data_IF_349366650642
#
_entry.id   IF_349366650642
#
_cell.length_a   1.000
_cell.length_b   1.000
_cell.length_c   1.000
_cell.angle_alpha   90.00
_cell.angle_beta   90.00
_cell.angle_gamma   90.00
#
_symmetry.space_group_name_H-M   'P 1'
#
loop_
_entity.id
_entity.type
_entity.pdbx_description
1 polymer ?
#
# COMPACT_ATOMS: atom_id res chain seq x y z
N UNK A 1 -2.80 2.12 8.62
CA UNK A 1 -2.38 2.82 7.49
C UNK A 1 -2.84 2.08 6.29
N UNK A 2 -2.58 0.51 6.42
CA UNK A 2 -3.40 -0.33 5.54
C UNK A 2 -4.57 -0.02 5.10
N UNK A 3 -5.95 -0.12 6.29
CA UNK A 3 -7.47 -0.29 6.30
C UNK A 3 -7.16 1.26 5.75
N UNK A 4 -7.32 2.64 5.89
CA UNK A 4 -7.13 3.87 5.74
C UNK A 4 -6.92 3.38 4.19
N UNK A 5 -5.64 2.87 3.82
CA UNK A 5 -5.26 3.14 2.27
C UNK A 5 -6.75 2.40 1.38
N UNK A 6 -7.50 1.11 1.81
CA UNK A 6 -8.30 0.33 1.26
C UNK A 6 -9.23 1.12 1.35
N UNK A 7 -9.54 2.16 2.50
CA UNK A 7 -10.93 3.16 2.63
C UNK A 7 -10.30 4.09 1.54
N UNK A 8 -9.94 4.75 1.85
CA UNK A 8 -9.42 6.07 0.30
C UNK A 8 -9.09 5.61 -1.14
N UNK A 9 -8.78 4.10 -1.27
CA UNK A 9 -9.09 3.43 -2.77
C UNK A 9 -10.30 3.52 -2.94
N UNK A 10 -10.91 2.49 -2.00
CA UNK A 10 -12.10 2.48 -2.66
C UNK A 10 -13.49 4.08 -2.64
N UNK A 11 -13.13 4.57 -1.56
CA UNK A 11 -13.26 6.31 -1.92
C UNK A 11 -13.11 6.90 -3.41
N UNK A 12 -11.89 6.33 -3.85
CA UNK A 12 -11.23 7.31 -4.88
C UNK A 12 -11.83 6.43 -5.81
N UNK A 13 -12.08 5.64 -6.19
CA UNK A 13 -12.72 4.48 -7.31
C UNK A 13 -14.47 4.66 -7.30
N UNK A 14 -15.09 4.80 -6.46
CA UNK A 14 -16.01 4.94 -6.04
C UNK A 14 -16.24 6.32 -6.77
N UNK A 15 -15.56 7.53 -6.42
CA UNK A 15 -16.03 9.00 -6.84
C UNK A 15 -15.25 8.67 -8.37
N UNK A 16 -14.23 8.24 -9.28
CA UNK A 16 -14.23 8.40 -10.14
C UNK A 16 -15.28 7.20 -11.16
N UNK A 17 -15.88 6.38 -10.59
CA UNK A 17 -17.03 5.62 -11.65
C UNK A 17 -18.35 6.66 -11.17
N UNK A 18 -18.54 7.72 -9.96
CA UNK A 18 -19.75 8.35 -10.04
C UNK A 18 -19.52 9.95 -11.07
N UNK A 19 -17.94 10.27 -10.90
CA UNK A 19 -17.78 11.61 -12.39
C UNK A 19 -18.16 10.99 -13.35
N UNK A 20 -17.95 9.57 -13.96
CA UNK A 20 -17.75 9.03 -14.97
C UNK A 20 -19.45 8.99 -15.52
N UNK A 21 -20.55 8.98 -14.29
CA UNK A 21 -21.72 8.68 -14.92
C UNK A 21 -22.87 9.85 -14.44
N UNK A 22 -21.98 10.68 -13.47
CA UNK A 22 -23.20 11.90 -12.98
C UNK A 22 -22.61 13.07 -13.66
N UNK A 23 -21.48 12.98 -14.18
CA UNK A 23 -20.83 14.36 -14.67
C UNK A 23 -20.59 15.16 -13.59
N UNK A 24 -19.81 14.18 -12.66
CA UNK A 24 -19.11 15.56 -11.42
C UNK A 24 -17.96 16.38 -11.35
N UNK A 25 -17.02 15.96 -12.53
CA UNK A 25 -16.01 16.37 -12.73
C UNK A 25 -15.91 18.00 -12.84
N UNK A 26 -17.61 18.39 -13.05
CA UNK A 26 -17.13 19.82 -13.34
C UNK A 26 -17.85 20.81 -11.95
N UNK A 27 -17.62 20.32 -11.08
CA UNK A 27 -17.44 20.88 -9.79
C UNK A 27 -15.96 21.00 -9.09
N UNK A 28 -15.49 22.25 -9.01
CA UNK A 28 -13.81 22.50 -8.88
C UNK A 28 -13.45 21.81 -7.52
N UNK A 29 -14.75 21.60 -6.27
CA UNK A 29 -14.78 21.14 -4.91
C UNK A 29 -14.02 19.88 -5.16
N UNK A 30 -15.12 19.02 -5.94
CA UNK A 30 -14.67 17.44 -6.27
C UNK A 30 -13.66 17.05 -7.32
N UNK A 31 -12.81 17.78 -8.11
CA UNK A 31 -11.71 17.83 -8.81
C UNK A 31 -10.66 17.88 -7.70
N UNK A 32 -10.69 19.21 -6.98
CA UNK A 32 -9.58 19.20 -5.52
C UNK A 32 -9.76 18.23 -4.60
N UNK A 33 -11.02 17.39 -4.43
CA UNK A 33 -10.55 16.45 -3.35
C UNK A 33 -10.58 14.94 -4.25
N UNK A 34 -10.94 15.09 -5.01
CA UNK A 34 -9.97 14.17 -5.67
C UNK A 34 -8.57 13.53 -5.64
N UNK A 35 -7.98 15.09 -5.98
CA UNK A 35 -6.45 15.08 -6.09
C UNK A 35 -5.80 14.84 -4.78
N UNK A 36 -6.86 15.27 -4.02
CA UNK A 36 -6.28 15.34 -2.46
C UNK A 36 -6.56 13.69 -1.28
N UNK A 37 -7.77 13.31 -2.37
CA UNK A 37 -7.62 11.30 -1.84
C UNK A 37 -6.58 10.74 -2.65
N UNK A 38 -5.82 11.06 -4.15
CA UNK A 38 -4.78 10.98 -4.96
C UNK A 38 -3.53 10.54 -4.12
N UNK A 39 -3.40 11.89 -3.63
CA UNK A 39 -1.83 12.22 -3.36
C UNK A 39 -1.96 11.30 -1.54
N UNK A 40 -3.43 11.30 -0.74
CA UNK A 40 -3.27 10.64 0.76
C UNK A 40 -2.97 9.35 0.02
N UNK A 41 -3.58 9.37 -0.74
CA UNK A 41 -3.52 7.19 -0.87
C UNK A 41 -1.64 7.20 -0.87
N UNK A 42 -1.03 8.13 -1.91
CA UNK A 42 0.37 7.61 -1.94
C UNK A 42 1.02 7.83 -0.57
N UNK A 43 0.54 8.71 0.23
CA UNK A 43 1.33 8.63 1.23
C UNK A 43 1.14 7.48 2.21
N UNK A 44 0.15 7.76 2.27
CA UNK A 44 -0.70 6.30 3.16
C UNK A 44 0.35 4.77 2.77
N UNK A 45 0.23 4.73 1.60
CA UNK A 45 0.70 3.23 0.99
C UNK A 45 2.22 3.53 1.40
N UNK A 46 3.06 4.35 0.89
CA UNK A 46 4.26 5.03 1.36
C UNK A 46 5.17 4.57 3.13
N UNK A 47 3.79 5.58 3.86
CA UNK A 47 4.07 5.22 5.12
C UNK A 47 3.34 3.54 5.64
N UNK A 48 3.02 2.64 4.97
CA UNK A 48 2.50 1.73 5.02
C UNK A 48 3.66 0.72 4.72
N UNK A 49 4.52 0.83 3.70
CA UNK A 49 5.59 0.58 3.22
C UNK A 49 6.51 0.13 4.78
N UNK A 50 6.88 1.87 4.62
CA UNK A 50 8.14 1.39 5.55
C UNK A 50 7.74 1.65 7.05
N UNK A 51 6.75 1.08 7.36
CA UNK A 51 5.96 0.55 9.13
C UNK A 51 6.40 -0.88 8.86
N UNK A 52 6.21 -1.39 7.39
CA UNK A 52 6.36 -3.13 7.23
C UNK A 52 8.27 -3.43 7.32
N UNK A 53 9.02 -2.46 6.76
CA UNK A 53 10.16 -2.71 6.94
C UNK A 53 10.58 -2.72 8.47
N UNK A 54 10.08 -1.80 9.00
CA UNK A 54 10.71 -1.13 10.67
C UNK A 54 10.20 -2.28 11.28
N UNK A 55 9.04 -2.88 11.24
CA UNK A 55 8.52 -4.24 11.98
C UNK A 55 9.41 -5.51 11.54
N UNK A 56 9.92 -5.29 10.14
CA UNK A 56 10.87 -6.43 10.35
C UNK A 56 12.22 -5.89 10.68
N UNK A 57 13.20 -4.71 10.48
CA UNK A 57 14.30 -4.45 11.46
C UNK A 57 13.96 -4.89 13.17
N UNK A 58 12.83 -4.42 13.41
CA UNK A 58 12.18 -4.25 15.08
C UNK A 58 11.99 -5.99 15.64
N UNK A 59 11.71 -6.70 14.31
CA UNK A 59 11.73 -8.16 14.42
C UNK A 59 13.11 -9.03 14.52
N UNK A 60 13.72 -8.34 13.99
CA UNK A 60 15.68 -8.76 13.48
C UNK A 60 15.92 -8.87 14.69
N UNK A 61 15.62 -7.07 14.87
CA UNK A 61 17.05 -7.04 16.36
C UNK A 61 16.39 -8.03 17.41
N UNK A 62 15.39 -8.20 17.75
CA UNK A 62 14.38 -9.03 18.64
C UNK A 62 14.91 -10.30 18.92
N UNK A 63 14.71 -11.04 17.63
CA UNK A 63 15.57 -12.16 17.45
C UNK A 63 16.85 -12.52 17.72
N UNK A 64 17.67 -11.43 17.34
CA UNK A 64 18.92 -10.90 17.93
C UNK A 64 19.63 -11.50 19.01
N UNK A 65 18.71 -10.30 19.74
CA UNK A 65 18.76 -10.42 21.08
C UNK A 65 18.37 -11.81 21.78
N UNK A 66 17.46 -12.86 21.56
CA UNK A 66 17.27 -13.89 22.23
C UNK A 66 18.49 -14.44 22.56
N UNK A 67 19.61 -14.78 21.14
CA UNK A 67 21.00 -14.89 21.69
C UNK A 67 21.75 -14.46 22.57
N UNK A 68 21.12 -13.13 23.25
CA UNK A 68 21.99 -11.95 24.02
C UNK A 68 21.77 -12.34 25.56
N UNK A 69 22.54 -13.76 26.55
CA UNK A 69 21.82 -14.29 27.76
C UNK A 69 21.86 -13.10 28.53
N UNK A 70 21.92 -11.94 28.69
CA UNK A 70 22.35 -10.84 29.58
C UNK A 70 21.13 -9.71 29.44
N UNK A 71 19.74 -9.90 29.15
CA UNK A 71 18.72 -8.71 29.60
C UNK A 71 17.31 -9.21 30.36
N UNK A 72 17.50 -8.51 31.36
CA UNK A 72 16.18 -8.78 32.45
C UNK A 72 15.23 -7.21 31.80
N UNK A 73 15.49 -6.49 31.18
CA UNK A 73 14.88 -5.62 31.00
C UNK A 73 14.08 -5.14 29.18
N UNK A 74 12.59 -4.96 29.16
CA UNK A 74 11.82 -4.80 27.73
C UNK A 74 12.96 -4.11 26.28
N UNK A 75 13.36 -4.39 25.88
CA UNK A 75 13.98 -3.58 24.90
C UNK A 75 13.44 -2.61 24.30
N UNK A 76 11.90 -3.03 23.89
CA UNK A 76 10.96 -2.23 23.01
C UNK A 76 9.91 -2.10 24.18
N UNK A 77 9.53 -0.20 24.41
CA UNK A 77 8.63 -0.01 25.29
C UNK A 77 7.80 0.49 23.64
N UNK A 78 6.35 1.01 24.77
CA UNK A 78 5.30 1.59 24.08
C UNK A 78 5.37 3.33 23.10
N UNK A 79 6.16 3.65 24.14
CA UNK A 79 6.53 5.42 24.28
C UNK A 79 7.59 5.39 23.31
N UNK A 80 8.31 4.37 22.90
CA UNK A 80 9.42 4.27 21.52
C UNK A 80 9.14 3.46 20.33
N UNK A 81 8.00 2.84 20.56
CA UNK A 81 7.34 2.46 19.36
C UNK A 81 6.14 4.05 18.99
N UNK A 82 5.60 4.48 19.43
CA UNK A 82 5.20 5.30 19.59
C UNK A 82 5.64 6.80 18.52
N UNK A 83 6.91 6.53 19.20
CA UNK A 83 7.99 7.69 18.48
C UNK A 83 8.41 7.29 17.49
N UNK A 84 8.96 6.39 16.96
CA UNK A 84 9.12 5.60 15.08
C UNK A 84 7.95 5.73 14.84
N UNK A 85 6.82 5.47 15.35
CA UNK A 85 5.69 5.30 14.42
C UNK A 85 5.31 6.69 13.87
N UNK A 86 5.15 8.46 14.70
CA UNK A 86 5.22 9.16 14.47
C UNK A 86 6.55 10.02 13.57
N UNK A 87 7.65 9.28 13.19
CA UNK A 87 8.57 9.59 13.26
C UNK A 87 8.52 9.06 11.36
N UNK A 88 7.69 7.95 11.35
CA UNK A 88 7.62 7.37 9.99
C UNK A 88 6.68 8.12 9.06
N UNK A 89 5.72 8.83 9.64
CA UNK A 89 4.62 9.30 9.16
C UNK A 89 5.17 10.63 8.94
N UNK A 90 5.78 11.08 9.58
CA UNK A 90 6.34 12.70 9.65
C UNK A 90 7.37 12.36 7.77
N UNK A 91 8.07 11.11 7.93
CA UNK A 91 9.28 11.23 6.78
C UNK A 91 8.55 10.65 5.67
N UNK A 92 7.17 9.58 5.68
CA UNK A 92 7.07 9.71 4.67
C UNK A 92 6.06 10.64 4.19
N UNK A 93 5.32 12.00 4.66
CA UNK A 93 4.73 13.02 4.32
C UNK A 93 5.73 13.72 3.16
N UNK A 94 7.13 13.80 4.18
CA UNK A 94 8.01 14.68 3.69
C UNK A 94 8.60 14.26 2.07
N UNK A 95 9.11 13.09 2.20
CA UNK A 95 9.38 12.60 1.34
C UNK A 95 8.55 12.50 0.08
N UNK A 96 7.21 12.37 0.20
CA UNK A 96 6.01 12.16 -0.73
C UNK A 96 5.99 13.96 -0.85
N UNK A 97 6.42 15.45 -0.48
CA UNK A 97 6.69 16.27 -1.07
C UNK A 97 6.98 16.67 -2.03
N UNK A 98 7.79 16.36 -3.02
CA UNK A 98 8.06 16.54 -4.38
C UNK A 98 6.93 15.94 -5.33
N UNK A 99 5.92 15.04 -4.99
CA UNK A 99 5.07 14.23 -5.62
C UNK A 99 3.68 15.48 -5.72
N UNK A 100 3.54 15.86 -4.54
CA UNK A 100 2.44 16.69 -4.52
C UNK A 100 2.44 17.93 -5.55
N UNK A 101 3.77 18.83 -5.89
CA UNK A 101 4.53 19.67 -6.76
C UNK A 101 4.20 19.10 -8.29
N UNK A 102 4.13 17.82 -8.30
CA UNK A 102 4.30 17.18 -10.18
C UNK A 102 2.42 16.83 -10.51
N UNK A 103 1.36 17.28 -9.95
CA UNK A 103 0.79 16.91 -10.56
C UNK A 103 -0.29 18.40 -10.40
N UNK A 104 -1.18 18.79 -11.23
CA UNK A 104 -1.71 20.34 -11.23
C UNK A 104 -3.01 19.71 -11.93
N UNK A 105 -4.10 20.55 -11.06
CA UNK A 105 -5.31 20.30 -11.76
C UNK A 105 -5.56 20.97 -13.12
N UNK A 106 -5.86 20.95 -14.05
CA UNK A 106 -5.97 22.07 -15.32
C UNK A 106 -7.35 21.40 -15.91
N UNK A 107 -7.64 22.71 -16.42
CA UNK A 107 -9.00 22.95 -17.24
C UNK A 107 -8.98 22.34 -18.57
N UNK A 108 -9.74 21.32 -18.86
CA UNK A 108 -9.85 21.09 -20.11
C UNK A 108 -11.03 20.90 -20.83
N UNK A 109 -11.05 21.59 -21.73
CA UNK A 109 -12.11 22.24 -22.77
C UNK A 109 -13.51 20.99 -23.24
N UNK A 110 -13.21 19.80 -22.48
CA UNK A 110 -13.83 18.64 -22.74
C UNK A 110 -13.64 17.25 -22.02
N UNK A 111 -13.93 17.00 -21.26
CA UNK A 111 -13.95 15.29 -20.91
C UNK A 111 -14.67 14.35 -21.85
N UNK A 112 -13.56 13.62 -22.77
CA UNK A 112 -13.96 13.00 -23.98
C UNK A 112 -15.02 12.03 -23.88
N UNK A 113 -15.08 11.35 -23.08
CA UNK A 113 -16.46 10.44 -22.33
C UNK A 113 -17.87 11.14 -22.94
N UNK A 114 -17.79 12.49 -21.97
CA UNK A 114 -18.64 13.25 -22.19
C UNK A 114 -19.19 14.00 -23.17
N UNK A 115 -18.08 14.17 -24.11
CA UNK A 115 -18.48 14.62 -25.51
C UNK A 115 -19.15 13.76 -26.51
N UNK A 116 -18.33 12.23 -26.31
CA UNK A 116 -19.45 11.10 -26.90
C UNK A 116 -20.91 10.72 -26.41
N UNK A 117 -21.51 10.96 -25.06
CA UNK A 117 -22.69 10.15 -24.47
C UNK A 117 -23.52 11.69 -24.77
N UNK A 118 -23.17 12.88 -25.15
CA UNK A 118 -24.11 13.88 -25.04
C UNK A 118 -23.87 15.39 -26.29
N UNK A 119 -24.48 15.10 -27.21
CA UNK A 119 -24.28 16.54 -28.01
C UNK A 119 -24.46 17.80 -27.34
N UNK A 120 -25.54 17.94 -26.43
CA UNK A 120 -25.93 19.34 -25.45
C UNK A 120 -25.07 19.14 -24.77
N UNK A 121 -23.62 18.94 -24.26
CA UNK A 121 -22.98 18.91 -22.79
C UNK A 121 -21.22 19.55 -23.49
N UNK A 122 -21.59 19.90 -24.97
CA UNK A 122 -20.25 19.73 -25.05
C UNK A 122 -19.17 20.45 -25.11
N UNK A 123 -19.66 21.59 -24.22
CA UNK A 123 -18.70 22.87 -23.78
C UNK A 123 -18.89 23.05 -22.28
N UNK A 124 -18.59 22.00 -21.97
CA UNK A 124 -18.69 22.55 -19.74
C UNK A 124 -17.31 22.14 -20.12
N UNK A 125 -16.01 22.68 -19.76
CA UNK A 125 -15.11 22.84 -18.99
C UNK A 125 -14.80 21.83 -17.80
N UNK A 126 -14.12 20.80 -17.90
CA UNK A 126 -13.65 19.50 -17.07
C UNK A 126 -12.78 19.87 -16.62
N UNK A 127 -11.87 19.24 -15.49
CA UNK A 127 -10.99 19.58 -14.51
C UNK A 127 -10.33 17.92 -14.76
N UNK A 128 -9.41 18.39 -15.43
CA UNK A 128 -8.16 16.74 -15.60
C UNK A 128 -7.19 17.15 -14.72
N UNK A 129 -6.54 16.02 -14.27
CA UNK A 129 -5.36 15.82 -13.51
C UNK A 129 -3.80 16.19 -14.39
N UNK A 130 -3.35 17.23 -14.75
CA UNK A 130 -2.29 17.32 -15.68
C UNK A 130 -0.79 17.61 -14.88
N UNK A 131 0.08 17.15 -15.68
CA UNK A 131 1.09 17.57 -15.17
C UNK A 131 1.59 19.14 -14.99
N UNK A 132 2.49 19.33 -14.09
CA UNK A 132 2.55 21.15 -13.97
C UNK A 132 3.58 20.61 -14.78
N UNK A 133 3.71 22.68 -15.55
CA UNK A 133 4.58 23.43 -16.24
C UNK A 133 5.95 23.21 -15.64
N UNK A 134 6.68 22.82 -14.34
CA UNK A 134 7.69 22.01 -13.92
C UNK A 134 8.01 20.70 -14.70
N UNK A 135 7.05 19.94 -14.70
CA UNK A 135 6.94 18.50 -15.62
C UNK A 135 6.85 18.33 -16.67
N UNK A 136 6.68 19.91 -17.78
CA UNK A 136 6.10 20.07 -19.07
C UNK A 136 7.74 20.01 -19.40
N UNK A 137 8.22 20.58 -19.01
CA UNK A 137 10.27 20.41 -18.93
C UNK A 137 10.56 18.64 -19.48
N UNK A 138 10.78 17.96 -20.62
CA UNK A 138 10.73 16.93 -20.45
C UNK A 138 11.88 16.02 -20.05
N UNK A 139 13.06 16.85 -19.66
CA UNK A 139 14.48 16.42 -18.37
C UNK A 139 14.14 16.69 -17.19
N UNK A 140 13.40 17.24 -16.61
CA UNK A 140 13.26 17.56 -15.31
C UNK A 140 12.39 16.77 -15.61
N UNK A 141 11.30 16.93 -15.65
CA UNK A 141 9.80 15.77 -15.58
C UNK A 141 10.20 14.45 -15.45
N UNK A 142 11.00 13.97 -16.00
CA UNK A 142 11.77 13.13 -16.13
C UNK A 142 12.55 12.65 -15.16
N UNK A 143 13.44 13.35 -15.27
CA UNK A 143 14.43 13.36 -13.73
C UNK A 143 13.55 13.13 -12.44
N UNK A 144 12.44 14.07 -12.35
CA UNK A 144 11.61 13.89 -11.09
C UNK A 144 11.00 12.74 -11.02
N UNK A 145 10.40 12.18 -11.79
CA UNK A 145 9.28 10.72 -11.77
C UNK A 145 10.79 9.75 -11.65
N UNK A 146 12.02 9.96 -12.54
CA UNK A 146 12.83 8.52 -12.22
C UNK A 146 13.24 8.84 -10.37
N UNK A 147 13.69 9.96 -9.90
CA UNK A 147 13.96 9.98 -8.54
C UNK A 147 12.89 9.51 -7.90
N UNK A 148 11.59 9.87 -7.97
CA UNK A 148 10.39 9.81 -7.37
C UNK A 148 10.10 8.22 -7.59
N UNK A 149 10.18 7.63 -8.64
CA UNK A 149 10.00 6.13 -8.85
C UNK A 149 11.05 5.05 -8.08
N UNK A 150 12.29 5.73 -8.39
CA UNK A 150 13.46 4.94 -7.81
C UNK A 150 13.46 5.09 -6.34
N UNK A 151 13.38 5.82 -5.67
CA UNK A 151 13.63 6.58 -4.13
C UNK A 151 12.59 5.48 -4.00
N UNK A 152 10.99 5.93 -4.26
CA UNK A 152 10.08 5.34 -3.37
C UNK A 152 9.70 4.34 -3.48
N UNK A 153 10.02 3.13 -4.70
CA UNK A 153 9.54 1.99 -4.90
C UNK A 153 10.97 0.93 -4.79
N UNK A 154 12.24 1.13 -5.69
CA UNK A 154 12.81 0.14 -5.63
C UNK A 154 13.39 0.51 -4.35
N UNK A 155 14.06 1.80 -3.80
CA UNK A 155 14.87 1.11 -2.31
C UNK A 155 14.42 0.89 -1.25
N UNK A 156 12.61 0.61 -0.96
CA UNK A 156 12.16 0.23 -0.36
C UNK A 156 11.99 -1.31 -0.60
N UNK A 157 11.77 -1.86 -1.65
CA UNK A 157 11.84 -3.20 -2.12
C UNK A 157 13.25 -3.59 -2.05
N UNK A 158 14.68 -3.32 -2.38
CA UNK A 158 16.00 -3.56 -1.77
C UNK A 158 16.28 -3.87 -0.16
N UNK A 159 15.64 -2.88 0.33
CA UNK A 159 15.69 -3.20 2.05
C UNK A 159 14.80 -4.17 2.49
N UNK A 160 13.68 -4.69 1.67
CA UNK A 160 12.32 -5.84 1.95
C UNK A 160 13.28 -7.23 1.76
N UNK A 161 14.02 -7.20 0.09
CA UNK A 161 14.74 -8.37 0.02
C UNK A 161 15.45 -8.93 0.86
N UNK A 162 16.27 -7.51 1.42
CA UNK A 162 17.70 -7.60 2.31
C UNK A 162 17.54 -8.37 4.00
N UNK A 163 16.10 -8.07 3.99
CA UNK A 163 15.91 -7.68 5.43
C UNK A 163 14.96 -9.32 5.43
N UNK A 164 14.59 -9.84 4.63
CA UNK A 164 14.07 -11.06 4.50
C UNK A 164 14.81 -11.90 4.67
N UNK A 165 15.91 -11.88 3.51
CA UNK A 165 17.46 -13.09 3.71
C UNK A 165 18.28 -12.71 5.23
N UNK A 166 18.09 -11.79 5.66
CA UNK A 166 18.56 -11.97 6.89
C UNK A 166 17.76 -12.89 8.05
N UNK A 167 16.14 -12.34 7.99
CA UNK A 167 15.56 -13.05 8.72
C UNK A 167 15.09 -14.30 8.70
N UNK A 168 15.22 -14.75 7.17
CA UNK A 168 15.07 -16.29 7.01
C UNK A 168 16.59 -17.01 7.65
N UNK A 169 18.65 -16.35 7.36
CA UNK A 169 19.21 -17.08 7.85
C UNK A 169 18.78 -17.08 9.73
N UNK A 170 18.83 -16.13 10.34
CA UNK A 170 18.30 -15.95 11.65
C UNK A 170 17.39 -17.19 12.28
N UNK A 171 16.10 -17.11 11.25
CA UNK A 171 15.27 -17.86 11.82
C UNK A 171 15.74 -19.49 12.06
N UNK A 172 16.40 -19.65 10.63
CA UNK A 172 17.45 -21.08 10.44
C UNK A 172 18.15 -21.48 12.47
N UNK A 173 19.14 -20.45 12.03
CA UNK A 173 19.53 -20.83 13.08
C UNK A 173 19.02 -20.64 14.85
N UNK A 174 17.95 -19.82 14.80
CA UNK A 174 17.24 -20.59 16.06
C UNK A 174 16.85 -21.97 16.37
N UNK A 175 16.01 -22.40 14.91
CA UNK A 175 15.32 -23.10 14.79
C UNK A 175 16.41 -24.47 14.60
N UNK A 176 17.35 -24.46 14.74
CA UNK A 176 18.35 -25.59 14.96
C UNK A 176 18.61 -25.61 16.64
N UNK A 177 19.03 -24.52 17.15
CA UNK A 177 19.17 -24.17 18.73
C UNK A 177 18.16 -24.91 19.43
N UNK A 178 17.04 -24.18 18.97
CA UNK A 178 15.38 -24.25 19.94
C UNK A 178 15.18 -25.68 20.00
N UNK A 179 15.33 -26.64 19.22
CA UNK A 179 15.34 -28.33 19.26
C UNK A 179 15.68 -28.76 20.73
N UNK A 180 16.98 -28.31 21.44
CA UNK A 180 17.82 -28.99 22.52
C UNK A 180 17.17 -28.11 23.66
N UNK A 181 16.42 -26.50 24.13
CA UNK A 181 16.31 -25.83 25.09
C UNK A 181 15.49 -25.28 25.48
N UNK A 182 13.92 -24.72 24.80
CA UNK A 182 12.95 -23.94 24.96
C UNK A 182 11.72 -24.60 24.93
N UNK A 183 10.28 -24.10 25.88
CA UNK A 183 9.22 -24.02 25.74
C UNK A 183 8.31 -24.19 24.61
N UNK A 184 7.94 -25.50 23.80
CA UNK A 184 7.41 -25.39 22.74
C UNK A 184 6.34 -24.42 22.26
N UNK A 185 5.65 -23.75 23.21
CA UNK A 185 4.44 -23.12 23.08
C UNK A 185 4.66 -21.56 22.66
N UNK A 186 5.72 -20.88 23.47
CA UNK A 186 5.86 -19.60 23.20
C UNK A 186 6.44 -19.67 22.11
N UNK A 187 7.52 -20.38 21.61
CA UNK A 187 8.57 -20.34 20.64
C UNK A 187 7.63 -20.53 19.17
N UNK A 188 6.61 -21.78 19.16
CA UNK A 188 5.80 -21.99 18.25
C UNK A 188 4.99 -20.50 17.94
N UNK A 189 4.48 -19.84 18.74
CA UNK A 189 3.95 -18.50 18.36
C UNK A 189 4.82 -17.17 18.16
N UNK A 190 6.08 -17.27 18.46
CA UNK A 190 6.98 -16.35 17.85
C UNK A 190 7.60 -16.68 16.42
N UNK A 191 7.85 -18.01 16.01
CA UNK A 191 7.90 -18.45 14.74
C UNK A 191 6.94 -17.94 14.36
N UNK A 192 5.67 -18.22 13.76
CA UNK A 192 4.38 -17.99 13.67
C UNK A 192 4.35 -16.69 13.01
N UNK A 193 4.54 -15.62 14.18
CA UNK A 193 4.89 -14.01 13.78
C UNK A 193 5.75 -14.00 12.79
N UNK A 194 7.03 -14.35 13.25
CA UNK A 194 7.96 -14.45 11.99
C UNK A 194 7.91 -14.72 10.50
N UNK A 195 7.42 -15.79 10.89
CA UNK A 195 6.77 -16.26 9.24
C UNK A 195 5.88 -15.54 8.73
N UNK A 196 4.65 -14.86 8.96
CA UNK A 196 3.88 -14.29 8.96
C UNK A 196 4.48 -12.73 8.59
N UNK A 197 5.48 -12.31 9.35
CA UNK A 197 6.35 -11.32 8.71
C UNK A 197 6.85 -11.31 7.61
N UNK A 198 7.50 -12.37 7.33
CA UNK A 198 7.96 -12.69 6.10
C UNK A 198 7.07 -12.97 5.03
N UNK A 199 6.15 -13.77 5.36
CA UNK A 199 5.04 -13.68 4.37
C UNK A 199 4.74 -12.05 3.62
N UNK A 200 4.18 -11.49 4.27
CA UNK A 200 4.06 -10.41 3.98
C UNK A 200 4.76 -9.51 3.50
N UNK A 201 6.37 -9.66 3.86
CA UNK A 201 7.69 -8.95 3.01
C UNK A 201 7.68 -10.01 1.52
N UNK A 202 7.24 -11.46 1.45
CA UNK A 202 7.69 -11.34 -0.01
C UNK A 202 6.30 -11.19 -0.77
N UNK A 203 5.30 -10.81 -0.34
CA UNK A 203 4.00 -10.51 -1.03
C UNK A 203 4.45 -8.87 -1.40
N UNK A 204 5.02 -8.27 -0.68
CA UNK A 204 5.35 -6.99 -1.40
C UNK A 204 5.94 -7.04 -2.18
N UNK A 205 7.18 -7.62 -2.10
CA UNK A 205 8.36 -7.61 -3.24
C UNK A 205 7.70 -8.48 -4.49
N UNK A 206 6.56 -9.16 -4.44
CA UNK A 206 6.39 -10.24 -5.61
C UNK A 206 5.34 -9.20 -6.23
N UNK A 207 4.67 -8.28 -5.69
CA UNK A 207 3.76 -7.10 -6.02
C UNK A 207 4.55 -5.82 -6.77
N UNK A 208 5.37 -5.38 -5.72
CA UNK A 208 6.18 -3.84 -5.99
C UNK A 208 7.26 -4.00 -6.96
N UNK A 209 8.09 -5.46 -7.04
CA UNK A 209 8.98 -5.33 -8.07
C UNK A 209 8.29 -5.13 -9.77
N UNK A 210 7.24 -5.65 -10.03
CA UNK A 210 7.29 -5.57 -11.33
C UNK A 210 6.39 -4.50 -11.35
N UNK A 211 5.77 -3.87 -10.65
CA UNK A 211 5.13 -2.60 -10.64
C UNK A 211 6.24 -1.39 -10.62
N UNK A 212 7.64 -1.54 -10.44
CA UNK A 212 8.71 -0.78 -10.05
C UNK A 212 9.65 -0.67 -11.19
N UNK A 213 9.76 -2.15 -11.80
CA UNK A 213 10.60 -2.21 -13.13
C UNK A 213 9.40 -2.11 -14.09
N UNK A 214 7.84 -1.79 -14.38
CA UNK A 214 7.26 -1.81 -15.66
C UNK A 214 6.89 0.20 -15.62
N UNK A 215 6.97 0.75 -14.26
CA UNK A 215 7.37 2.33 -13.86
C UNK A 215 8.64 2.83 -14.79
N UNK A 216 9.89 1.92 -14.58
CA UNK A 216 11.35 2.95 -15.25
C UNK A 216 11.01 2.35 -16.78
N UNK A 217 10.91 1.27 -17.19
CA UNK A 217 10.33 1.26 -18.65
C UNK A 217 9.40 2.20 -19.36
N UNK A 218 8.28 2.48 -18.64
CA UNK A 218 7.64 3.19 -19.41
C UNK A 218 7.99 5.05 -19.30
N UNK A 219 8.89 5.35 -18.42
CA UNK A 219 9.68 6.33 -18.67
C UNK A 219 10.64 6.80 -19.49
N UNK A 220 11.72 5.24 -19.97
CA UNK A 220 12.43 5.17 -20.85
C UNK A 220 12.04 5.75 -22.35
N UNK A 221 10.70 5.00 -22.58
CA UNK A 221 10.14 4.52 -24.03
C UNK A 221 9.42 6.05 -24.57
N UNK A 222 9.72 7.20 -23.89
CA UNK A 222 9.28 8.70 -24.30
C UNK A 222 7.57 8.51 -24.72
N UNK A 223 7.06 7.77 -24.36
CA UNK A 223 5.40 8.58 -24.62
C UNK A 223 4.96 7.25 -26.45
N UNK A 224 5.62 6.01 -26.13
CA UNK A 224 5.01 5.95 -27.55
C UNK A 224 4.17 4.75 -27.52
N UNK A 225 3.48 4.56 -26.13
CA UNK A 225 2.14 3.95 -25.86
C UNK A 225 2.06 3.52 -24.70
N UNK A 226 0.52 5.06 -24.54
CA UNK A 226 0.12 5.59 -23.89
C UNK A 226 -1.25 4.57 -24.11
N UNK A 227 -1.85 4.07 -24.92
CA UNK A 227 -3.25 3.42 -24.64
C UNK A 227 -3.53 2.40 -23.83
N UNK A 228 -1.53 1.75 -23.70
CA UNK A 228 -1.66 0.99 -23.15
C UNK A 228 -1.12 1.04 -21.07
N UNK A 229 -1.17 2.58 -21.08
CA UNK A 229 -0.41 3.06 -20.03
C UNK A 229 -1.83 3.33 -18.75
N UNK A 230 -2.76 3.39 -19.01
CA UNK A 230 -4.22 3.63 -18.49
C UNK A 230 -4.69 2.54 -17.56
N UNK A 231 -4.46 1.56 -18.75
CA UNK A 231 -5.01 -0.10 -18.03
C UNK A 231 -4.11 -0.51 -17.46
N UNK A 232 -2.17 -0.57 -17.51
CA UNK A 232 -1.32 -0.81 -16.04
C UNK A 232 -1.04 0.26 -15.29
N UNK A 233 -2.16 1.49 -15.02
CA UNK A 233 -2.30 2.25 -13.86
C UNK A 233 -3.25 1.33 -13.11
N UNK A 234 -4.34 1.44 -14.05
CA UNK A 234 -5.51 0.83 -13.29
C UNK A 234 -5.56 -0.78 -12.61
N UNK A 235 -4.24 -1.74 -13.46
CA UNK A 235 -4.14 -3.10 -12.93
C UNK A 235 -2.91 -2.55 -11.73
N UNK A 236 -2.11 -1.59 -11.40
CA UNK A 236 -1.51 -1.43 -10.70
C UNK A 236 -2.03 -0.95 -8.95
N UNK A 237 -3.42 0.01 -9.37
CA UNK A 237 -4.38 0.07 -8.29
C UNK A 237 -4.58 -0.74 -7.88
N UNK A 238 -5.08 -1.83 -8.79
CA UNK A 238 -5.94 -3.19 -7.74
C UNK A 238 -4.95 -3.93 -7.40
N UNK A 239 -3.73 -4.31 -8.01
CA UNK A 239 -3.08 -5.17 -6.94
C UNK A 239 -2.51 -4.52 -5.95
N UNK A 240 -2.19 -3.14 -5.90
CA UNK A 240 -1.50 -2.55 -4.74
C UNK A 240 -2.89 -2.36 -3.45
N UNK A 241 -3.95 -2.62 -4.16
CA UNK A 241 -5.08 -2.55 -3.19
C UNK A 241 -5.36 -3.80 -2.16
N UNK A 242 -5.19 -5.10 -3.46
CA UNK A 242 -5.25 -6.39 -2.97
C UNK A 242 -4.30 -6.29 -2.01
N UNK A 243 -2.70 -6.17 -2.27
CA UNK A 243 -1.57 -6.32 -1.29
C UNK A 243 -2.03 -6.51 0.17
N UNK A 244 -2.02 -4.92 -0.12
CA UNK A 244 -2.90 -4.30 1.35
C UNK A 244 -4.28 -4.93 1.89
N UNK A 245 -4.96 -5.45 1.57
CA UNK A 245 -5.96 -6.37 2.05
C UNK A 245 -5.46 -7.99 2.48
N UNK A 246 -4.72 -8.59 1.63
CA UNK A 246 -3.94 -9.29 2.36
C UNK A 246 -2.70 -9.26 3.59
N UNK A 247 -2.47 -8.39 3.40
CA UNK A 247 -1.36 -7.76 4.49
C UNK A 247 -2.21 -7.21 5.86
N UNK A 248 -3.11 -6.60 5.56
CA UNK A 248 -4.34 -6.52 6.40
C UNK A 248 -4.77 -7.80 7.20
N UNK A 249 -5.46 -9.15 6.58
CA UNK A 249 -5.75 -9.97 6.89
C UNK A 249 -4.73 -10.99 7.60
N UNK A 250 -3.63 -10.56 7.19
CA UNK A 250 -2.25 -11.47 8.05
C UNK A 250 -2.13 -10.75 8.86
N UNK A 251 -2.06 -8.98 9.44
CA UNK A 251 -1.76 -8.65 10.67
C UNK A 251 -3.12 -8.96 11.67
N UNK A 252 -4.23 -9.44 10.78
CA UNK A 252 -4.93 -9.76 12.35
C UNK A 252 -5.25 -10.98 12.05
N UNK A 253 -4.57 -12.13 11.78
CA UNK A 253 -3.86 -13.24 11.88
C UNK A 253 -3.24 -13.62 12.74
N UNK A 254 -1.86 -12.60 13.02
CA UNK A 254 -1.20 -11.98 14.10
C UNK A 254 -1.81 -11.86 15.54
N UNK A 255 -2.72 -10.86 15.82
CA UNK A 255 -3.18 -10.63 16.82
C UNK A 255 -3.89 -11.88 17.73
N UNK A 256 -4.28 -12.49 18.60
CA UNK A 256 -4.81 -13.32 19.04
C UNK A 256 -6.16 -12.53 19.55
N UNK A 257 -6.14 -11.53 19.72
CA UNK A 257 -7.31 -10.48 20.22
C UNK A 257 -8.23 -10.08 19.39
N UNK A 258 -7.97 -9.71 18.29
CA UNK A 258 -8.14 -9.63 16.64
C UNK A 258 -9.02 -10.81 16.12
N UNK A 259 -8.00 -11.97 16.34
CA UNK A 259 -8.16 -13.58 15.98
C UNK A 259 -9.69 -13.36 17.06
N UNK A 260 -9.63 -13.74 18.38
CA UNK A 260 -10.91 -13.86 19.23
C UNK A 260 -12.44 -12.82 18.92
N UNK A 261 -11.97 -11.74 18.46
CA UNK A 261 -12.84 -10.37 18.00
C UNK A 261 -13.98 -10.92 17.02
N UNK A 262 -12.51 -11.15 15.79
CA UNK A 262 -13.05 -12.35 15.01
C UNK A 262 -13.86 -12.97 14.53
N UNK A 263 -13.60 -14.07 15.36
CA UNK A 263 -14.31 -15.15 15.31
C UNK A 263 -15.28 -15.21 16.06
N UNK A 264 -15.55 -14.00 16.96
CA UNK A 264 -17.02 -13.90 17.78
C UNK A 264 -17.64 -13.30 16.88
N UNK A 265 -17.33 -12.19 16.05
CA UNK A 265 -17.91 -11.16 14.96
C UNK A 265 -18.37 -12.04 13.65
N UNK A 266 -17.74 -12.17 13.17
CA UNK A 266 -17.23 -12.52 11.40
C UNK A 266 -17.63 -14.35 11.48
N UNK A 267 -17.55 -14.95 11.95
CA UNK A 267 -18.37 -16.68 11.91
C UNK A 267 -19.43 -16.59 12.17
N UNK A 268 -20.50 -15.62 13.24
CA UNK A 268 -21.51 -15.86 13.17
C UNK A 268 -22.54 -14.83 12.22
N UNK A 269 -21.64 -14.01 11.81
CA UNK A 269 -22.49 -13.40 10.29
C UNK A 269 -21.97 -13.91 9.42
N UNK A 270 -20.89 -14.76 8.88
CA UNK A 270 -20.93 -15.75 7.24
C UNK A 270 -21.79 -16.39 7.92
N UNK A 271 -21.45 -17.58 8.61
CA UNK A 271 -22.58 -18.51 8.58
C UNK A 271 -24.22 -18.25 8.40
N UNK A 272 -24.58 -16.89 8.86
CA UNK A 272 -25.49 -16.67 8.79
C UNK A 272 -25.98 -15.92 7.71
N UNK A 273 -24.94 -15.68 6.32
CA UNK A 273 -25.22 -14.79 5.42
C UNK A 273 -25.02 -16.16 4.33
N UNK A 274 -24.22 -16.95 4.48
CA UNK A 274 -24.26 -18.29 3.72
C UNK A 274 -25.29 -18.94 3.79
N UNK A 275 -26.38 -19.30 5.00
CA UNK A 275 -27.81 -20.35 5.49
C UNK A 275 -28.65 -19.07 4.45
N UNK A 276 -28.58 -17.76 4.90
CA UNK A 276 -29.64 -17.02 4.43
C UNK A 276 -29.51 -17.43 2.47
N UNK A 277 -28.10 -17.43 1.91
CA UNK A 277 -28.08 -17.52 0.33
C UNK A 277 -28.47 -18.91 0.16
N UNK A 278 -28.30 -19.75 0.79
CA UNK A 278 -28.51 -21.37 0.49
C UNK A 278 -30.30 -21.30 0.58
N UNK A 279 -30.85 -20.72 1.54
CA UNK A 279 -32.45 -20.71 1.99
C UNK A 279 -32.97 -20.14 0.66
N UNK A 280 -32.57 -18.96 -0.17
CA UNK A 280 -32.33 -17.95 -1.19
C UNK A 280 -32.36 -19.32 -2.55
N UNK A 281 -31.44 -20.34 -2.45
CA UNK A 281 -31.28 -21.05 -3.50
C UNK A 281 -32.16 -22.38 -3.56
N UNK A 282 -32.68 -22.41 -2.48
CA UNK A 282 -33.81 -23.74 -2.42
C UNK A 282 -35.14 -23.67 -2.65
N UNK A 283 -35.49 -22.20 -3.19
CA UNK A 283 -36.30 -21.88 -4.04
C UNK A 283 -36.63 -21.31 -5.46
#
# INVERSE_FOLDING_TARGET
>A
TQVALCANFFYSSLFKYLSDNIFLSTIEVQTKLRSVSVNASVVLYMSGVFHIITLSIIRFISLNQLFKTKFTKLWFNYTKCLRIIMLINIGAILLCIPFFFNSEVREVTSHWKCSVLSSSKSSLSAHELSFTNLASNTALGRINFWLLGIICKFIPCAIMIVMTVLLVQKLRQIQLLSIRFTSPIREKRRRCITYIIMIIMINFVIVEVPQGIILVLSSVQGGASFAGSELLGDLFDILSLLNSCVTFGLFCSMSSRLRHAFARGFFPFSRKFFQQIIHSLQI
#
